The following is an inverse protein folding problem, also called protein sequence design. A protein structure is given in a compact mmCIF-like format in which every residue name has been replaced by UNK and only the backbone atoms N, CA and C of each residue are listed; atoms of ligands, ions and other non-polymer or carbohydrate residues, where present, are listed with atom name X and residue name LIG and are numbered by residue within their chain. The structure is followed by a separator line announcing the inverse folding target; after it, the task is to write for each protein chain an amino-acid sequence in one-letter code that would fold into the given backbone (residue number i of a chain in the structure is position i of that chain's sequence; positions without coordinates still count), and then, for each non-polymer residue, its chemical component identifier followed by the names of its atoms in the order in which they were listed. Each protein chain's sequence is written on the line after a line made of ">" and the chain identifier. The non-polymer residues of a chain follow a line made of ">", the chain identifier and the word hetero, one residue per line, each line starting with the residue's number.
data_IF_899759453919
#
_entry.id   IF_899759453919
#
_cell.length_a   1.000
_cell.length_b   1.000
_cell.length_c   1.000
_cell.angle_alpha   90.00
_cell.angle_beta   90.00
_cell.angle_gamma   90.00
#
_symmetry.space_group_name_H-M   'P 1'
#
loop_
_entity.id
_entity.type
_entity.pdbx_description
1 polymer ?
#
# COMPACT_ATOMS: atom_id res chain seq x y z
N UNK A 1 6.37 -34.50 25.82
CA UNK A 1 6.96 -33.62 25.54
C UNK A 1 8.62 -33.60 24.64
N UNK A 2 9.40 -34.90 24.91
CA UNK A 2 10.65 -35.52 24.21
C UNK A 2 10.14 -35.75 22.65
N UNK A 3 9.18 -36.14 22.28
CA UNK A 3 8.65 -36.13 20.96
C UNK A 3 9.00 -35.36 20.41
N UNK A 4 8.02 -33.85 20.70
CA UNK A 4 7.54 -32.94 20.34
C UNK A 4 9.30 -32.53 20.37
N UNK A 5 10.00 -32.18 21.29
CA UNK A 5 11.40 -31.76 20.15
C UNK A 5 11.81 -32.22 19.65
N UNK A 6 12.32 -33.85 19.79
CA UNK A 6 12.80 -34.62 19.03
C UNK A 6 12.21 -33.84 17.43
N UNK A 7 10.38 -34.47 17.07
CA UNK A 7 10.41 -33.67 15.69
C UNK A 7 10.57 -32.26 15.40
N UNK A 8 10.58 -31.40 16.22
CA UNK A 8 11.04 -29.85 15.75
C UNK A 8 12.24 -29.92 15.82
N UNK A 9 13.31 -30.44 16.22
CA UNK A 9 14.89 -30.62 15.66
C UNK A 9 15.08 -31.46 14.47
N UNK A 10 14.28 -32.45 13.98
CA UNK A 10 14.43 -32.72 12.99
C UNK A 10 14.17 -32.18 11.81
N UNK A 11 12.89 -31.48 12.08
CA UNK A 11 12.51 -30.59 11.11
C UNK A 11 13.67 -29.22 11.00
N UNK A 12 13.81 -28.71 12.01
CA UNK A 12 15.34 -28.29 11.59
C UNK A 12 16.78 -28.57 11.66
N UNK A 13 16.92 -29.94 11.26
CA UNK A 13 17.91 -30.68 10.44
C UNK A 13 17.51 -30.51 8.90
N UNK A 14 16.48 -30.56 8.71
CA UNK A 14 15.93 -30.91 7.18
C UNK A 14 16.03 -29.56 6.66
N UNK A 15 15.99 -28.49 6.99
CA UNK A 15 15.90 -27.26 6.79
C UNK A 15 17.58 -26.44 6.56
N UNK A 16 17.95 -26.77 7.57
CA UNK A 16 19.56 -26.42 8.33
C UNK A 16 20.41 -27.51 8.17
N UNK A 17 20.61 -28.87 7.04
CA UNK A 17 21.51 -29.63 7.45
C UNK A 17 22.91 -29.41 8.12
N UNK A 18 23.32 -28.52 8.14
CA UNK A 18 25.13 -28.46 8.43
C UNK A 18 24.78 -27.22 9.62
N UNK A 19 26.05 -27.41 10.79
CA UNK A 19 26.09 -26.20 11.16
C UNK A 19 25.72 -24.63 10.91
N UNK A 20 27.08 -24.68 9.28
CA UNK A 20 27.01 -23.76 8.48
C UNK A 20 25.95 -22.90 8.27
N UNK A 21 24.98 -24.06 7.32
CA UNK A 21 23.67 -23.47 7.05
C UNK A 21 22.84 -23.17 8.31
N UNK A 22 22.69 -23.43 9.27
CA UNK A 22 22.34 -23.00 10.85
C UNK A 22 22.49 -22.12 11.13
N UNK A 23 24.14 -21.71 11.47
CA UNK A 23 24.70 -20.63 12.02
C UNK A 23 24.90 -19.41 10.72
N UNK A 24 24.82 -19.37 9.80
CA UNK A 24 24.25 -18.38 8.75
C UNK A 24 22.89 -17.96 8.97
N UNK A 25 22.21 -18.91 9.04
CA UNK A 25 20.73 -18.27 9.29
C UNK A 25 20.99 -17.66 10.40
N UNK A 26 21.09 -17.73 11.70
CA UNK A 26 21.03 -17.12 12.89
C UNK A 26 21.86 -15.89 13.02
N UNK A 27 22.74 -15.90 12.12
CA UNK A 27 23.42 -14.33 11.88
C UNK A 27 22.05 -13.63 11.24
N UNK A 28 21.62 -14.61 10.44
CA UNK A 28 20.85 -13.48 8.90
C UNK A 28 19.71 -12.68 9.82
N UNK A 29 18.81 -13.29 11.07
CA UNK A 29 17.84 -13.32 11.82
C UNK A 29 18.30 -12.62 12.79
N UNK A 30 19.35 -12.62 13.50
CA UNK A 30 19.72 -11.85 14.68
C UNK A 30 20.04 -10.16 14.05
N UNK A 31 20.80 -10.35 12.74
CA UNK A 31 21.12 -9.01 11.56
C UNK A 31 19.67 -8.42 11.53
N UNK A 32 18.78 -9.02 11.21
CA UNK A 32 17.11 -8.48 10.73
C UNK A 32 17.13 -7.75 11.97
N UNK A 33 16.70 -8.76 13.14
CA UNK A 33 16.13 -8.28 14.70
C UNK A 33 16.34 -7.02 14.94
N UNK A 34 18.04 -6.69 14.72
CA UNK A 34 18.53 -5.42 15.24
C UNK A 34 18.25 -4.33 14.49
N UNK A 35 17.31 -4.50 13.33
CA UNK A 35 16.83 -3.64 12.59
C UNK A 35 15.96 -2.76 13.62
N UNK A 36 15.65 -1.18 12.82
CA UNK A 36 14.44 -0.45 13.40
C UNK A 36 12.88 -1.61 13.25
N UNK A 37 11.71 -1.25 14.24
CA UNK A 37 10.67 -2.05 13.81
C UNK A 37 10.09 -1.22 12.62
N UNK A 38 9.75 -2.26 12.01
CA UNK A 38 8.43 -1.71 11.20
C UNK A 38 6.96 -1.27 11.21
N UNK A 39 6.43 -0.30 10.90
CA UNK A 39 5.53 0.38 10.76
C UNK A 39 4.59 -0.36 10.64
N UNK A 40 3.73 -0.88 11.66
CA UNK A 40 2.13 -1.57 11.83
C UNK A 40 1.13 -0.52 12.01
N UNK A 41 0.31 -0.95 10.69
CA UNK A 41 -0.78 0.00 10.28
C UNK A 41 -2.26 -0.34 10.35
N UNK A 42 -2.69 -0.41 11.46
CA UNK A 42 -3.89 -1.10 11.99
C UNK A 42 -5.35 -0.05 11.54
N UNK A 43 -6.28 -0.92 10.70
CA UNK A 43 -7.23 -0.17 10.18
C UNK A 43 -8.35 -0.78 11.10
N UNK A 44 -9.62 -0.21 11.05
CA UNK A 44 -10.86 -0.86 11.94
C UNK A 44 -12.06 -0.06 11.04
N UNK A 45 -13.62 -0.38 10.64
CA UNK A 45 -14.51 0.64 10.69
C UNK A 45 -14.35 0.99 8.95
N UNK A 46 -14.05 -0.32 7.93
CA UNK A 46 -13.89 0.48 7.05
C UNK A 46 -15.12 -0.07 5.83
N UNK A 47 -16.10 -0.39 6.67
CA UNK A 47 -17.66 -0.81 6.11
C UNK A 47 -17.30 -0.09 4.27
N UNK A 48 -16.62 -0.69 3.39
CA UNK A 48 -17.13 -0.52 2.06
C UNK A 48 -16.65 0.67 1.48
N UNK A 49 -16.27 1.76 2.49
CA UNK A 49 -15.87 3.25 2.09
C UNK A 49 -14.30 3.06 1.10
N UNK A 50 -14.36 2.89 0.14
CA UNK A 50 -12.95 2.62 -0.65
C UNK A 50 -12.04 4.15 -1.07
N UNK A 51 -12.67 4.70 -1.25
CA UNK A 51 -11.99 6.36 -1.41
C UNK A 51 -11.28 6.66 0.30
N UNK A 52 -12.01 6.54 0.89
CA UNK A 52 -11.31 6.68 2.67
C UNK A 52 -10.26 5.73 2.65
N UNK A 53 -10.75 4.47 2.45
CA UNK A 53 -9.61 3.52 2.57
C UNK A 53 -8.02 3.90 1.56
N UNK A 54 -8.53 3.98 0.44
CA UNK A 54 -7.45 4.35 -0.48
C UNK A 54 -6.66 5.53 0.14
N UNK A 55 -6.98 6.65 0.57
CA UNK A 55 -6.71 7.46 1.02
C UNK A 55 -5.89 7.17 2.41
N UNK A 56 -6.32 6.62 3.23
CA UNK A 56 -5.31 6.45 4.80
C UNK A 56 -4.33 5.47 3.81
N UNK A 57 -4.59 4.42 3.28
CA UNK A 57 -3.41 4.06 2.65
C UNK A 57 -2.20 4.75 2.03
N UNK A 58 -2.17 5.56 1.41
CA UNK A 58 -1.57 6.71 0.49
C UNK A 58 -0.83 7.25 1.29
N UNK A 59 -1.35 7.95 2.51
CA UNK A 59 -0.65 9.05 3.55
C UNK A 59 -0.07 8.06 4.58
N UNK A 60 -0.25 6.18 4.56
CA UNK A 60 0.24 5.86 5.73
C UNK A 60 -0.83 6.19 7.53
N UNK A 61 -1.82 6.48 8.15
CA UNK A 61 -2.05 7.16 8.63
C UNK A 61 -1.54 8.45 9.21
N UNK A 62 -0.95 9.11 8.38
CA UNK A 62 0.18 10.49 8.23
C UNK A 62 1.39 9.73 8.80
N UNK A 63 1.75 8.94 8.48
CA UNK A 63 3.52 8.71 8.33
C UNK A 63 4.32 9.33 7.74
N UNK A 64 3.60 9.09 6.48
CA UNK A 64 4.45 10.00 5.16
C UNK A 64 4.58 11.52 5.46
N UNK A 65 3.68 12.16 5.97
CA UNK A 65 3.69 13.44 6.53
C UNK A 65 5.01 13.51 7.68
N UNK A 66 4.84 12.80 8.48
CA UNK A 66 5.90 12.87 9.37
C UNK A 66 7.37 12.38 9.21
N UNK A 67 7.28 11.24 7.90
CA UNK A 67 8.82 11.51 7.22
C UNK A 67 9.17 12.70 6.25
N UNK A 68 8.91 13.13 5.51
CA UNK A 68 8.63 14.24 4.74
C UNK A 68 9.57 15.16 5.88
N UNK A 69 8.89 15.40 7.30
CA UNK A 69 9.15 16.44 8.19
C UNK A 69 10.41 16.02 8.98
N UNK A 70 10.76 15.02 9.05
CA UNK A 70 11.68 14.10 10.06
C UNK A 70 12.83 14.40 8.76
N UNK A 71 13.21 14.05 7.29
CA UNK A 71 14.03 14.71 6.03
C UNK A 71 14.06 15.81 6.33
N UNK A 72 12.98 16.88 5.73
CA UNK A 72 13.33 18.44 5.24
C UNK A 72 12.90 19.46 6.63
N UNK A 73 12.87 18.97 8.15
CA UNK A 73 12.98 20.04 8.97
C UNK A 73 12.89 21.28 9.14
N UNK A 74 13.74 22.34 9.10
CA UNK A 74 13.40 23.70 8.41
C UNK A 74 13.79 23.93 7.54
N UNK A 75 14.69 22.85 6.39
CA UNK A 75 15.10 23.16 4.65
C UNK A 75 13.58 23.62 4.54
N UNK A 76 13.17 23.18 4.42
CA UNK A 76 11.34 23.51 3.50
C UNK A 76 10.72 24.15 4.74
N UNK A 77 9.75 24.80 3.80
CA UNK A 77 8.13 25.97 4.57
C UNK A 77 6.98 24.64 4.71
N UNK A 78 5.87 24.92 5.61
CA UNK A 78 5.20 24.00 5.66
C UNK A 78 4.60 23.84 4.33
N UNK A 79 4.40 24.54 3.52
CA UNK A 79 3.31 24.62 2.36
C UNK A 79 3.91 23.79 1.59
N UNK A 80 5.32 23.95 1.22
CA UNK A 80 5.98 23.08 0.22
C UNK A 80 6.09 21.37 0.72
N UNK A 81 6.01 21.13 2.28
CA UNK A 81 6.13 20.00 3.20
C UNK A 81 5.20 19.22 2.86
N UNK A 82 3.34 19.72 3.18
CA UNK A 82 2.38 19.74 2.92
C UNK A 82 1.94 19.28 1.15
N UNK A 83 2.63 20.09 -0.05
CA UNK A 83 2.67 20.03 -1.20
C UNK A 83 3.58 18.70 -1.39
N UNK A 84 4.73 18.43 -1.06
CA UNK A 84 5.38 17.26 -1.11
C UNK A 84 4.63 15.84 -0.05
N UNK A 85 4.09 16.14 0.50
CA UNK A 85 3.31 14.98 1.10
C UNK A 85 2.23 14.54 -0.25
N UNK A 86 0.90 15.54 -0.51
CA UNK A 86 0.01 15.68 -1.31
C UNK A 86 0.99 14.92 -2.29
N UNK A 87 1.75 14.96 -2.98
CA UNK A 87 2.21 14.99 -4.04
C UNK A 87 3.01 13.50 -4.02
N UNK A 88 3.15 12.61 -2.88
CA UNK A 88 3.35 11.36 -2.53
C UNK A 88 1.97 10.81 -2.19
N UNK A 89 0.98 11.25 -1.95
CA UNK A 89 -0.45 10.05 -2.03
C UNK A 89 -0.74 10.34 -3.18
N UNK A 90 -0.92 11.02 -3.73
CA UNK A 90 -1.58 11.58 -5.23
C UNK A 90 -0.71 11.69 -6.14
N UNK A 91 0.60 10.96 -6.86
CA UNK A 91 1.65 11.70 -7.79
C UNK A 91 1.05 11.87 -9.10
N UNK A 92 0.01 11.19 -9.66
CA UNK A 92 -0.57 11.74 -11.36
C UNK A 92 -0.90 12.64 -11.06
N UNK A 93 -2.15 13.38 -10.01
CA UNK A 93 -3.04 13.79 -9.70
C UNK A 93 -2.30 15.43 -8.96
N UNK A 94 -1.83 15.48 -8.28
CA UNK A 94 -0.58 16.21 -7.91
C UNK A 94 0.21 16.66 -8.93
N UNK A 95 0.65 16.13 -9.67
CA UNK A 95 1.83 16.43 -10.58
C UNK A 95 1.16 17.41 -11.64
N UNK A 96 0.17 16.82 -12.41
CA UNK A 96 -0.69 16.92 -13.60
C UNK A 96 -1.07 18.67 -13.06
N UNK A 97 -1.49 19.23 -11.83
CA UNK A 97 -2.17 20.48 -11.16
C UNK A 97 -1.13 21.09 -11.11
N UNK A 98 0.39 20.55 -10.97
CA UNK A 98 1.56 21.39 -10.69
C UNK A 98 1.84 21.75 -12.14
N UNK A 99 2.53 20.82 -12.73
CA UNK A 99 2.87 21.31 -14.52
C UNK A 99 2.21 22.28 -14.98
N UNK A 100 0.72 22.70 -14.82
CA UNK A 100 -0.01 23.35 -15.84
C UNK A 100 0.31 24.85 -15.09
N UNK A 101 1.31 25.08 -14.48
CA UNK A 101 1.46 26.30 -13.86
C UNK A 101 2.95 26.35 -13.66
N UNK A 102 3.59 25.47 -13.65
CA UNK A 102 5.38 25.19 -13.61
C UNK A 102 5.55 25.94 -15.11
N UNK A 103 6.44 27.46 -14.22
CA UNK A 103 7.43 27.81 -15.37
C UNK A 103 8.39 27.11 -16.19
N UNK A 104 9.15 26.51 -15.13
CA UNK A 104 10.32 25.66 -15.68
C UNK A 104 9.90 23.81 -15.16
N UNK A 105 9.15 23.34 -15.77
CA UNK A 105 9.04 22.01 -15.36
C UNK A 105 10.34 20.77 -15.61
N UNK A 106 10.96 21.20 -16.08
CA UNK A 106 12.67 20.41 -16.06
C UNK A 106 13.37 20.78 -14.64
N UNK A 107 13.15 22.09 -13.64
CA UNK A 107 14.09 22.33 -12.67
C UNK A 107 12.88 21.67 -11.65
N UNK A 108 11.21 21.93 -11.97
CA UNK A 108 10.67 21.40 -10.71
C UNK A 108 10.61 19.48 -10.81
N UNK A 109 10.82 19.05 -12.33
CA UNK A 109 11.45 17.26 -11.67
C UNK A 109 12.27 17.32 -11.14
N UNK A 110 13.46 18.24 -11.27
CA UNK A 110 14.81 17.89 -10.90
C UNK A 110 14.99 18.09 -8.79
N UNK A 111 14.55 19.29 -8.81
CA UNK A 111 14.05 19.57 -7.51
C UNK A 111 12.88 17.91 -6.82
N UNK A 112 12.11 17.79 -7.67
CA UNK A 112 11.40 16.90 -6.54
C UNK A 112 12.09 15.49 -6.84
N UNK A 113 12.64 15.06 -7.75
CA UNK A 113 13.57 13.94 -7.75
C UNK A 113 14.63 14.18 -6.94
N UNK A 114 15.42 14.84 -6.62
CA UNK A 114 16.05 14.82 -5.35
C UNK A 114 15.16 15.12 -4.40
N UNK A 115 14.32 15.58 -3.59
CA UNK A 115 13.59 15.38 -2.75
C UNK A 115 12.80 13.90 -2.45
N UNK A 116 12.30 13.61 -3.47
CA UNK A 116 11.78 12.20 -3.22
C UNK A 116 12.68 10.66 -2.84
N UNK A 117 14.37 11.17 -3.23
CA UNK A 117 15.67 10.54 -3.22
C UNK A 117 15.96 10.19 -1.58
N UNK A 118 15.78 11.38 -0.78
CA UNK A 118 16.24 11.77 0.48
C UNK A 118 14.74 11.22 1.21
N UNK A 119 13.39 11.10 0.82
CA UNK A 119 12.85 10.82 1.96
C UNK A 119 12.75 9.12 1.73
N UNK A 120 12.96 8.27 0.19
CA UNK A 120 13.52 7.05 -0.16
C UNK A 120 14.39 6.58 0.82
N UNK A 121 15.29 7.30 0.78
CA UNK A 121 16.46 6.92 1.90
C UNK A 121 16.29 6.67 3.46
N UNK A 122 15.33 7.42 3.86
CA UNK A 122 14.91 7.61 4.69
C UNK A 122 14.02 6.54 5.31
N UNK A 123 12.83 6.34 4.25
CA UNK A 123 12.06 5.43 4.47
C UNK A 123 12.61 3.72 4.15
N UNK A 124 13.72 3.44 3.57
CA UNK A 124 14.04 2.58 2.98
C UNK A 124 15.42 2.00 4.57
N UNK A 125 15.82 3.01 5.40
CA UNK A 125 16.72 2.84 6.41
C UNK A 125 16.72 1.84 7.52
N UNK A 126 15.27 1.44 7.53
CA UNK A 126 14.58 0.56 8.36
C UNK A 126 14.63 -1.37 7.80
N UNK A 127 14.92 -0.95 6.75
CA UNK A 127 14.86 -2.48 6.07
C UNK A 127 16.15 -2.39 5.42
N UNK A 128 16.21 -4.18 5.17
CA UNK A 128 17.16 -4.76 4.52
C UNK A 128 17.28 -4.28 3.10
N UNK A 129 18.35 -4.42 2.43
CA UNK A 129 18.61 -3.96 1.30
C UNK A 129 17.94 -5.44 0.28
N UNK A 130 17.74 -6.45 0.68
CA UNK A 130 16.97 -7.70 0.04
C UNK A 130 15.58 -6.99 -0.10
N UNK A 131 14.97 -6.51 0.93
CA UNK A 131 13.26 -6.34 1.39
C UNK A 131 13.29 -4.55 0.43
N UNK A 132 13.58 -3.79 0.63
CA UNK A 132 14.15 -2.94 -0.08
C UNK A 132 14.14 -3.38 -1.67
N UNK A 133 14.70 -4.28 -2.45
CA UNK A 133 15.05 -4.30 -3.36
C UNK A 133 14.25 -4.57 -4.18
N UNK A 134 13.33 -5.87 -3.38
CA UNK A 134 12.07 -6.58 -3.95
C UNK A 134 10.42 -5.45 -3.77
N UNK A 135 10.71 -4.30 -3.03
CA UNK A 135 9.64 -3.50 -3.02
C UNK A 135 9.74 -2.15 -4.52
N UNK A 136 11.13 -2.20 -5.21
CA UNK A 136 11.47 -1.54 -5.99
C UNK A 136 10.54 -1.47 -7.36
N UNK A 137 9.85 -0.81 -7.79
CA UNK A 137 9.43 -0.64 -8.92
C UNK A 137 10.19 -1.79 -10.33
N UNK A 138 10.10 -2.63 -11.00
CA UNK A 138 11.10 -3.34 -11.95
C UNK A 138 11.55 -2.67 -13.10
N UNK A 139 10.97 -1.37 -13.70
CA UNK A 139 11.43 -0.60 -14.75
C UNK A 139 12.56 0.05 -14.02
N UNK A 140 12.34 1.18 -12.67
CA UNK A 140 13.45 1.57 -12.60
C UNK A 140 14.41 1.15 -11.05
N UNK A 141 14.13 0.01 -11.00
CA UNK A 141 14.81 -0.85 -9.66
C UNK A 141 16.31 -0.67 -9.70
N UNK A 142 16.76 -0.89 -10.90
CA UNK A 142 18.06 -0.35 -10.73
C UNK A 142 18.66 0.85 -10.24
N UNK A 143 18.22 2.12 -11.49
CA UNK A 143 18.60 3.55 -11.28
C UNK A 143 17.60 3.80 -9.57
N UNK A 144 16.59 3.15 -8.88
CA UNK A 144 16.26 4.44 -7.68
C UNK A 144 17.39 3.14 -6.91
N UNK A 145 17.86 1.84 -6.47
CA UNK A 145 18.69 1.24 -6.04
C UNK A 145 19.86 1.59 -5.75
N UNK A 146 20.43 2.44 -6.88
CA UNK A 146 21.82 3.00 -7.10
C UNK A 146 21.37 4.80 -6.55
N UNK A 147 20.07 5.30 -6.51
CA UNK A 147 20.35 6.46 -6.21
C UNK A 147 19.95 6.35 -4.20
N UNK A 148 19.57 5.46 -3.77
CA UNK A 148 19.05 5.11 -2.56
C UNK A 148 20.11 4.67 -1.43
N UNK A 149 21.07 3.63 -1.73
CA UNK A 149 21.69 2.71 -1.02
C UNK A 149 22.86 3.74 -0.24
N UNK A 150 23.45 4.44 -1.15
CA UNK A 150 24.62 4.92 -0.86
C UNK A 150 24.81 5.55 0.11
N UNK A 151 26.36 5.38 0.74
CA UNK A 151 26.68 6.32 2.36
C UNK A 151 27.37 7.80 1.87
N UNK A 152 26.88 8.52 3.01
CA UNK A 152 27.22 10.30 2.72
C UNK A 152 28.91 10.75 2.25
N UNK A 153 29.72 9.94 2.14
CA UNK A 153 31.21 10.26 2.45
C UNK A 153 32.11 9.79 1.12
N UNK A 154 31.49 9.98 -0.04
CA UNK A 154 32.36 10.13 -1.06
C UNK A 154 31.94 11.40 -1.89
N UNK A 155 32.78 12.29 -2.21
CA UNK A 155 32.08 13.89 -3.21
C UNK A 155 32.45 13.65 -4.31
N UNK A 156 32.76 12.23 -4.60
CA UNK A 156 33.16 12.50 -5.97
C UNK A 156 31.48 11.78 -7.13
N UNK A 157 30.83 11.25 -6.15
CA UNK A 157 29.08 10.92 -6.62
C UNK A 157 28.70 11.44 -6.55
N UNK A 158 28.26 12.72 -6.37
CA UNK A 158 27.27 13.91 -6.92
C UNK A 158 27.02 14.16 -8.27
N UNK A 159 27.91 14.13 -8.85
CA UNK A 159 28.05 14.32 -10.30
C UNK A 159 27.73 13.39 -10.76
N UNK A 160 27.90 12.12 -10.40
CA UNK A 160 27.28 10.91 -10.61
C UNK A 160 25.72 10.54 -10.41
N UNK A 161 25.35 11.28 -9.29
CA UNK A 161 23.89 11.28 -9.06
C UNK A 161 23.17 12.27 -9.80
N UNK A 162 23.63 13.27 -10.28
CA UNK A 162 23.32 14.42 -11.33
C UNK A 162 23.05 14.09 -13.04
N UNK A 163 24.11 13.42 -13.22
CA UNK A 163 23.86 12.33 -14.87
C UNK A 163 22.89 11.71 -14.25
N UNK A 164 22.36 10.59 -13.50
CA UNK A 164 21.09 9.86 -13.91
C UNK A 164 20.19 10.80 -13.58
N UNK A 165 20.09 12.01 -12.38
CA UNK A 165 18.69 12.63 -12.94
C UNK A 165 18.63 13.60 -13.83
N UNK A 166 19.88 14.17 -14.35
CA UNK A 166 19.52 14.91 -15.83
C UNK A 166 19.16 13.86 -16.98
N UNK A 167 19.26 12.85 -16.72
CA UNK A 167 19.16 11.48 -17.67
C UNK A 167 17.93 11.19 -17.94
N UNK A 168 17.53 10.71 -17.08
CA UNK A 168 15.75 10.39 -16.66
C UNK A 168 14.73 11.71 -17.17
N UNK A 169 15.23 12.61 -16.60
CA UNK A 169 14.64 14.07 -17.63
C UNK A 169 14.75 14.50 -18.90
N UNK A 170 15.96 13.84 -19.71
CA UNK A 170 16.56 13.86 -20.70
C UNK A 170 16.20 12.80 -21.87
N UNK A 171 15.57 11.86 -21.08
CA UNK A 171 14.95 10.71 -21.99
C UNK A 171 13.25 11.14 -21.60
N UNK A 172 13.13 11.91 -21.09
CA UNK A 172 11.24 12.04 -20.73
C UNK A 172 10.58 10.71 -19.83
N UNK A 173 11.55 10.04 -19.04
CA UNK A 173 10.93 9.72 -18.23
C UNK A 173 10.46 9.53 -16.52
N UNK A 174 10.95 11.25 -16.41
CA UNK A 174 10.80 11.87 -15.08
C UNK A 174 9.45 11.67 -14.26
N UNK A 175 7.96 11.94 -14.94
CA UNK A 175 7.15 11.58 -14.92
C UNK A 175 6.93 10.40 -13.95
N UNK A 176 6.87 9.16 -14.87
CA UNK A 176 6.64 7.61 -14.52
C UNK A 176 7.95 7.27 -12.86
N UNK A 177 9.09 8.16 -13.06
CA UNK A 177 10.20 8.01 -12.38
C UNK A 177 9.51 8.15 -10.72
N UNK A 178 8.81 9.66 -10.81
CA UNK A 178 8.35 10.02 -9.74
C UNK A 178 7.22 9.53 -9.22
N UNK A 179 6.41 8.76 -10.03
CA UNK A 179 5.42 7.99 -9.64
C UNK A 179 5.56 6.88 -9.14
N UNK A 180 6.64 6.46 -9.60
CA UNK A 180 7.46 5.13 -9.11
C UNK A 180 8.52 5.32 -7.65
N UNK A 181 8.63 6.37 -7.23
CA UNK A 181 9.27 6.80 -5.90
C UNK A 181 8.16 7.18 -5.56
N UNK A 182 7.13 7.78 -5.53
CA UNK A 182 5.99 7.97 -4.36
C UNK A 182 5.08 6.43 -3.87
N UNK A 183 5.05 5.72 -5.06
CA UNK A 183 4.32 4.64 -4.83
C UNK A 183 5.85 3.68 -3.73
N UNK A 184 7.47 3.49 -3.73
CA UNK A 184 8.08 3.13 -3.22
C UNK A 184 7.82 4.13 -1.46
N UNK A 185 7.60 4.83 -1.66
CA UNK A 185 8.04 5.78 -0.50
C UNK A 185 6.39 5.38 0.56
N UNK A 186 5.57 4.99 -0.12
CA UNK A 186 4.51 4.72 0.11
C UNK A 186 4.05 3.28 1.02
N UNK A 187 4.47 2.26 0.24
CA UNK A 187 5.13 1.34 0.14
C UNK A 187 6.54 1.01 1.02
N UNK A 188 7.25 1.39 1.69
CA UNK A 188 8.28 1.33 2.71
C UNK A 188 7.70 2.31 3.87
N UNK A 189 6.81 2.82 3.64
CA UNK A 189 6.22 3.59 4.94
C UNK A 189 5.71 2.87 5.59
N UNK A 190 4.84 1.92 5.47
CA UNK A 190 3.73 0.60 6.14
C UNK A 190 4.29 -0.74 5.59
N UNK A 191 4.91 -1.15 7.04
CA UNK A 191 5.54 -2.32 6.67
C UNK A 191 4.38 -3.42 6.74
N UNK A 192 3.72 -3.64 7.54
CA UNK A 192 2.63 -4.22 7.75
C UNK A 192 1.24 -3.76 7.96
N UNK A 193 0.24 -4.17 7.37
CA UNK A 193 -0.83 -3.58 7.20
C UNK A 193 -1.90 -4.58 8.48
N UNK A 194 -2.72 -4.43 9.64
CA UNK A 194 -3.49 -4.96 10.17
C UNK A 194 -5.02 -4.62 10.23
N UNK A 195 -5.90 -5.62 9.27
CA UNK A 195 -7.05 -5.19 8.78
C UNK A 195 -8.31 -5.27 10.56
N UNK A 196 -8.78 -5.25 11.35
CA UNK A 196 -9.20 -4.99 12.04
C UNK A 196 -11.33 -5.36 11.80
N UNK A 197 -11.54 -6.12 10.93
CA UNK A 197 -12.72 -6.34 10.83
C UNK A 197 -13.44 -5.70 9.68
N UNK A 198 -14.90 -6.28 9.43
CA UNK A 198 -15.81 -5.16 8.73
C UNK A 198 -15.34 -4.53 7.73
N UNK A 199 -14.72 -5.16 6.87
CA UNK A 199 -14.13 -4.65 4.90
C UNK A 199 -15.61 -4.18 4.51
N UNK A 200 -16.52 -5.41 4.45
CA UNK A 200 -18.38 -4.94 3.46
C UNK A 200 -19.15 -4.54 5.02
N UNK A 201 -19.65 -3.79 4.64
CA UNK A 201 -20.72 -3.48 5.09
C UNK A 201 -22.37 -2.46 4.63
N UNK A 202 -21.44 -1.13 4.24
CA UNK A 202 -22.67 0.18 4.12
C UNK A 202 -22.25 1.02 2.92
N UNK A 203 -21.12 1.01 2.61
CA UNK A 203 -19.99 1.40 1.46
C UNK A 203 -20.37 1.13 -0.33
N UNK A 204 -19.38 1.56 -0.96
CA UNK A 204 -20.18 1.06 -1.99
C UNK A 204 -18.92 0.27 -2.66
N UNK A 205 -17.40 0.18 -2.53
CA UNK A 205 -16.39 -0.31 -2.63
C UNK A 205 -15.97 -1.36 -2.19
N UNK A 206 -16.50 -2.05 -1.39
CA UNK A 206 -16.03 -3.54 -0.70
C UNK A 206 -15.37 -4.44 -1.66
N UNK A 207 -15.39 -4.35 -2.75
CA UNK A 207 -14.95 -5.65 -3.68
C UNK A 207 -13.94 -5.00 -3.77
N UNK A 208 -13.79 -3.51 -4.30
CA UNK A 208 -12.63 -2.66 -4.69
C UNK A 208 -11.11 -3.17 -3.83
N UNK A 209 -11.58 -2.72 -2.26
CA UNK A 209 -10.98 -2.63 -1.56
C UNK A 209 -10.42 -4.42 -1.60
N UNK A 210 -10.88 -5.39 -1.21
CA UNK A 210 -10.75 -6.57 -1.50
C UNK A 210 -9.62 -6.98 -3.00
N UNK A 211 -10.21 -6.45 -4.08
CA UNK A 211 -8.75 -6.63 -4.71
C UNK A 211 -7.45 -5.69 -4.49
N UNK A 212 -7.65 -4.82 -3.60
CA UNK A 212 -6.73 -3.83 -3.62
C UNK A 212 -5.88 -4.78 -2.36
N UNK A 213 -6.28 -5.52 -1.15
CA UNK A 213 -5.87 -6.03 -0.18
C UNK A 213 -5.30 -7.01 -1.10
N UNK A 214 -5.74 -7.91 -1.90
CA UNK A 214 -5.05 -9.18 -2.28
C UNK A 214 -4.07 -8.84 -3.11
N UNK A 215 -3.47 -7.50 -3.35
CA UNK A 215 -2.09 -7.48 -4.53
C UNK A 215 -1.10 -6.40 -3.22
N UNK A 216 -2.21 -6.33 -1.75
CA UNK A 216 -1.08 -6.03 -0.49
C UNK A 216 -0.07 -6.35 0.05
N UNK A 217 1.38 -6.06 0.26
CA UNK A 217 2.61 -6.56 0.57
C UNK A 217 2.68 -7.41 1.73
N UNK A 218 2.04 -7.20 2.37
CA UNK A 218 2.08 -7.42 3.39
C UNK A 218 0.48 -7.12 4.38
N UNK A 219 0.16 -8.01 4.81
CA UNK A 219 -1.31 -7.86 5.69
C UNK A 219 -1.69 -9.07 6.13
N UNK A 220 -2.49 -8.71 7.26
CA UNK A 220 -3.46 -10.27 7.80
C UNK A 220 -5.39 -9.18 8.50
N UNK A 221 -5.85 -10.28 8.51
CA UNK A 221 -7.29 -9.70 8.68
C UNK A 221 -7.91 -10.41 9.94
N UNK A 222 -8.26 -9.39 10.83
CA UNK A 222 -9.02 -10.25 11.67
C UNK A 222 -10.48 -9.81 10.81
N UNK A 223 -11.03 -11.20 10.82
CA UNK A 223 -12.26 -11.07 9.90
C UNK A 223 -13.46 -10.43 10.90
N UNK A 224 -14.63 -9.24 11.02
CA UNK A 224 -15.42 -9.12 11.70
C UNK A 224 -16.87 -9.67 10.79
N UNK A 225 -18.05 -9.31 11.41
CA UNK A 225 -19.26 -9.89 11.32
C UNK A 225 -19.67 -9.75 10.05
N UNK A 226 -19.71 -8.34 9.47
CA UNK A 226 -20.34 -7.92 8.42
C UNK A 226 -19.41 -9.09 7.21
N UNK A 227 -18.17 -9.57 7.51
CA UNK A 227 -17.06 -9.98 6.32
C UNK A 227 -17.80 -11.54 6.74
N UNK A 228 -17.99 -12.16 8.16
CA UNK A 228 -18.69 -13.32 8.13
C UNK A 228 -19.98 -13.14 7.97
N UNK A 229 -20.72 -12.52 7.24
CA UNK A 229 -21.78 -12.23 6.65
C UNK A 229 -21.79 -12.30 5.16
N UNK A 230 -21.01 -11.80 4.66
CA UNK A 230 -20.23 -12.18 3.36
C UNK A 230 -19.93 -13.38 2.96
N UNK A 231 -18.89 -14.83 3.58
CA UNK A 231 -18.56 -15.14 3.42
C UNK A 231 -19.40 -16.02 3.58
N UNK A 232 -20.68 -16.24 4.38
CA UNK A 232 -21.97 -16.84 4.25
C UNK A 232 -23.19 -16.97 3.39
N UNK A 233 -22.36 -15.66 2.56
CA UNK A 233 -23.62 -15.60 1.57
C UNK A 233 -22.70 -16.05 0.16
N UNK A 234 -21.35 -16.04 0.15
CA UNK A 234 -20.82 -17.18 -0.71
C UNK A 234 -20.77 -18.33 -0.53
N UNK A 235 -20.85 -18.77 0.25
CA UNK A 235 -20.91 -20.53 0.78
C UNK A 235 -22.21 -20.76 0.63
N UNK A 236 -23.38 -19.99 -0.17
CA UNK A 236 -25.12 -20.35 -0.24
C UNK A 236 -25.52 -20.47 0.74
N UNK A 237 -25.68 -19.80 1.96
CA UNK A 237 -26.25 -19.61 3.19
C UNK A 237 -27.63 -18.72 2.64
N UNK A 238 -29.02 -19.39 2.32
CA UNK A 238 -29.99 -18.55 2.40
C UNK A 238 -30.60 -17.00 3.33
N UNK A 239 -29.49 -17.25 3.88
CA UNK A 239 -30.04 -16.50 5.73
C UNK A 239 -29.12 -14.92 4.96
N UNK A 240 -27.86 -15.81 5.24
CA UNK A 240 -26.64 -14.74 4.76
C UNK A 240 -27.22 -14.07 3.27
N UNK A 241 -27.18 -14.74 1.90
CA UNK A 241 -27.44 -14.05 1.09
C UNK A 241 -28.47 -13.16 0.88
N UNK A 242 -29.66 -13.08 1.49
CA UNK A 242 -31.57 -12.90 2.13
C UNK A 242 -30.62 -11.18 2.41
N UNK A 243 -29.79 -11.24 3.75
CA UNK A 243 -29.48 -10.33 4.44
C UNK A 243 -28.30 -9.30 3.38
N UNK A 244 -27.43 -9.61 2.97
CA UNK A 244 -26.32 -9.12 2.31
C UNK A 244 -27.44 -8.25 0.98
N UNK A 245 -28.32 -8.97 0.25
CA UNK A 245 -29.06 -7.89 -0.77
C UNK A 245 -29.80 -7.40 0.06
N UNK A 246 -30.59 -7.41 1.42
CA UNK A 246 -31.08 -6.29 2.21
C UNK A 246 -30.44 -4.90 2.41
N UNK A 247 -28.87 -5.63 3.00
CA UNK A 247 -27.76 -4.20 3.23
C UNK A 247 -28.20 -3.58 1.95
N UNK A 248 -27.31 -3.91 0.97
CA UNK A 248 -27.16 -3.28 -0.66
C UNK A 248 -28.42 -2.50 -0.89
N UNK A 249 -29.54 -3.37 -0.41
CA UNK A 249 -30.86 -2.05 -1.03
C UNK A 249 -30.82 -1.17 -0.14
N UNK A 250 -30.91 -1.62 1.31
CA UNK A 250 -31.43 -0.14 2.28
C UNK A 250 -29.74 0.70 2.14
N UNK A 251 -28.87 0.37 1.82
CA UNK A 251 -27.90 1.86 1.69
C UNK A 251 -27.57 2.11 0.29
N UNK A 252 -28.21 1.81 -0.49
CA UNK A 252 -28.15 2.29 -1.89
C UNK A 252 -27.10 1.70 -2.54
N UNK A 253 -26.65 0.56 -2.33
CA UNK A 253 -24.92 -0.42 -3.34
C UNK A 253 -25.66 -1.04 -3.32
N UNK A 254 -26.80 -1.56 -4.73
CA UNK A 254 -27.04 -2.42 -5.48
C UNK A 254 -26.11 -3.02 -6.45
N UNK A 255 -25.21 -1.79 -7.08
CA UNK A 255 -24.56 -1.68 -7.87
C UNK A 255 -23.42 -2.86 -7.19
N UNK A 256 -22.63 -2.89 -5.90
CA UNK A 256 -21.81 -4.39 -5.56
C UNK A 256 -22.46 -5.75 -6.06
N UNK A 257 -23.46 -5.96 -6.31
CA UNK A 257 -24.51 -7.22 -6.42
C UNK A 257 -24.59 -6.69 -8.23
N UNK A 258 -24.76 -5.78 -8.91
CA UNK A 258 -25.05 -5.74 -10.44
C UNK A 258 -23.27 -5.92 -10.90
N UNK A 259 -23.11 -4.50 -10.49
CA UNK A 259 -21.31 -4.67 -11.29
C UNK A 259 -20.43 -5.22 -11.06
N UNK A 260 -20.50 -5.21 -9.45
CA UNK A 260 -19.24 -5.95 -8.36
C UNK A 260 -19.13 -7.10 -8.81
N UNK A 261 -20.48 -7.69 -8.51
CA UNK A 261 -20.95 -9.56 -8.69
C UNK A 261 -21.08 -10.11 -9.56
N UNK A 262 -21.77 -9.26 -11.11
CA UNK A 262 -22.17 -9.75 -12.27
C UNK A 262 -23.76 -10.01 -11.95
N UNK A 263 -24.22 -9.95 -11.16
CA UNK A 263 -25.79 -10.62 -10.91
C UNK A 263 -27.04 -9.81 -10.79
N UNK A 264 -27.51 -10.14 -12.24
CA UNK A 264 -28.53 -9.38 -12.61
C UNK A 264 -29.96 -9.20 -11.73
N UNK A 265 -30.16 -8.44 -11.46
CA UNK A 265 -30.86 -8.12 -10.24
C UNK A 265 -32.38 -7.38 -11.16
N UNK A 266 -32.69 -7.74 -12.36
CA UNK A 266 -34.20 -7.67 -12.82
C UNK A 266 -34.65 -8.67 -12.44
N UNK A 267 -34.83 -10.02 -12.03
CA UNK A 267 -35.91 -10.86 -11.48
C UNK A 267 -36.52 -10.09 -10.14
N UNK A 268 -35.14 -9.33 -9.58
CA UNK A 268 -36.03 -8.80 -7.89
C UNK A 268 -36.58 -7.71 -8.48
N UNK A 269 -36.65 -7.20 -9.24
CA UNK A 269 -36.98 -5.77 -9.79
C UNK A 269 -38.04 -6.07 -10.22
N UNK A 270 -38.61 -6.64 -11.28
CA UNK A 270 -39.53 -7.39 -11.46
C UNK A 270 -40.58 -8.13 -10.41
N UNK A 271 -40.10 -8.61 -9.79
CA UNK A 271 -40.94 -9.40 -8.34
C UNK A 271 -40.97 -8.33 -7.24
N UNK A 272 -40.30 -7.18 -7.19
CA UNK A 272 -41.00 -5.91 -6.83
C UNK A 272 -42.08 -5.22 -6.96
N UNK A 273 -41.83 -4.88 -8.15
CA UNK A 273 -42.58 -3.89 -8.74
C UNK A 273 -44.32 -4.95 -9.23
N UNK A 274 -44.10 -6.28 -9.45
CA UNK A 274 -45.25 -7.24 -9.40
C UNK A 274 -46.40 -7.29 -8.20
N UNK A 275 -45.38 -7.71 -6.77
CA UNK A 275 -45.45 -7.70 -5.47
C UNK A 275 -46.09 -6.42 -4.91
N UNK A 276 -45.27 -5.60 -5.08
CA UNK A 276 -45.19 -3.89 -4.01
C UNK A 276 -45.57 -2.87 -4.80
N UNK A 277 -45.78 -3.06 -6.26
CA UNK A 277 -46.23 -1.81 -6.95
C UNK A 277 -47.26 -1.45 -6.58
N UNK A 278 -48.16 -1.40 -5.74
CA UNK A 278 -49.22 -0.51 -5.17
C UNK A 278 -49.00 -0.66 -3.49
N UNK A 279 -47.56 -0.77 -3.17
CA UNK A 279 -47.51 -0.03 -1.96
C UNK A 279 -47.23 1.10 -1.71
N UNK A 280 -47.41 1.84 -1.09
CA UNK A 280 -47.70 3.53 -0.92
C UNK A 280 -45.89 3.63 -0.42
N UNK A 281 -45.09 2.61 0.25
CA UNK A 281 -44.04 2.84 1.15
C UNK A 281 -43.95 4.25 1.79
#
# INVERSE_FOLDING_TARGET
>A
MRDLETRYLERLAELYPTIAAASTEVINLEAILNLPKGTEHFLTDIHGEYEAFAHVLKNGSGAVRRKVADVFGNTLSNRDKQSLATLIYYPREKMAQILKTAKNPEDWYKITLYRLIEISKRASSKYTRSKVRKALPPEFAYVIEELITEKVDVRDKESYYNAIVNTIIRVDRARECIIAMCELIQRLTVDHLHILGDIYDRGPGPHIIMDKLMTYHSIDIQWGNHDILWMGAAAGQRGCIANVIRICARYGNLDILEDGYGINLLPLATFALETYGDDPC
#
